data_IF_818400879830
#
_entry.id   IF_818400879830
#
_cell.length_a   1.000
_cell.length_b   1.000
_cell.length_c   1.000
_cell.angle_alpha   90.00
_cell.angle_beta   90.00
_cell.angle_gamma   90.00
#
_symmetry.space_group_name_H-M   'P 1'
#
loop_
_entity.id
_entity.type
_entity.pdbx_description
1 polymer ?
#
# COMPACT_ATOMS: atom_id res chain seq x y z
N UNK A 1 -0.98 -6.54 64.56
CA UNK A 1 -1.77 -6.29 63.48
C UNK A 1 -0.33 -5.46 62.39
N UNK A 2 -0.52 -6.37 61.39
CA UNK A 2 0.70 -6.54 60.83
C UNK A 2 1.41 -5.37 59.96
N UNK A 3 2.19 -5.19 60.57
CA UNK A 3 3.51 -4.56 59.94
C UNK A 3 4.23 -5.74 58.72
N UNK A 4 3.90 -4.72 57.41
CA UNK A 4 4.32 -5.48 56.00
C UNK A 4 6.02 -5.33 55.73
N UNK A 5 6.99 -5.99 56.09
CA UNK A 5 8.46 -5.46 55.74
C UNK A 5 8.45 -4.55 54.47
N UNK A 6 9.57 -3.81 54.60
CA UNK A 6 10.11 -3.21 53.62
C UNK A 6 11.21 -3.98 52.80
N UNK A 7 11.24 -5.69 53.26
CA UNK A 7 11.86 -6.44 51.66
C UNK A 7 10.63 -7.12 50.78
N UNK A 8 9.64 -7.08 50.96
CA UNK A 8 8.30 -7.46 50.46
C UNK A 8 8.09 -6.75 49.57
N UNK A 9 8.07 -5.27 49.21
CA UNK A 9 7.93 -4.09 48.76
C UNK A 9 9.00 -4.21 47.48
N UNK A 10 10.14 -4.32 47.88
CA UNK A 10 11.78 -4.61 46.55
C UNK A 10 11.61 -5.73 45.48
N UNK A 11 10.64 -7.01 46.28
CA UNK A 11 10.39 -7.87 45.41
C UNK A 11 9.38 -7.87 44.33
N UNK A 12 8.19 -7.05 44.89
CA UNK A 12 7.54 -6.43 43.14
C UNK A 12 7.73 -5.73 42.28
N UNK A 13 9.19 -4.89 43.19
CA UNK A 13 9.12 -3.88 41.51
C UNK A 13 10.22 -4.58 40.54
N UNK A 14 10.93 -5.78 41.27
CA UNK A 14 12.18 -6.42 40.30
C UNK A 14 11.33 -6.95 39.44
N UNK A 15 10.24 -7.74 39.96
CA UNK A 15 9.22 -8.76 38.71
C UNK A 15 8.49 -7.49 37.53
N UNK A 16 8.18 -6.25 38.30
CA UNK A 16 7.38 -5.76 37.49
C UNK A 16 8.36 -4.79 36.11
N UNK A 17 9.61 -4.86 36.62
CA UNK A 17 11.26 -4.29 35.68
C UNK A 17 11.52 -5.13 34.45
N UNK A 18 11.30 -6.57 34.99
CA UNK A 18 11.62 -7.85 34.03
C UNK A 18 10.05 -8.55 32.73
N UNK A 19 9.38 -7.41 33.00
CA UNK A 19 8.19 -7.99 31.84
C UNK A 19 8.06 -6.83 30.62
N UNK A 20 9.04 -5.90 30.30
CA UNK A 20 8.85 -4.78 29.56
C UNK A 20 10.15 -5.64 28.67
N UNK A 21 10.37 -6.86 28.73
CA UNK A 21 11.06 -7.56 27.17
C UNK A 21 9.67 -7.94 26.23
N UNK A 22 8.57 -7.97 26.63
CA UNK A 22 7.44 -8.58 25.93
C UNK A 22 7.29 -7.85 25.06
N UNK A 23 7.86 -8.10 23.57
CA UNK A 23 7.29 -7.73 22.19
C UNK A 23 7.96 -6.82 21.24
N UNK A 24 9.25 -7.79 21.35
CA UNK A 24 10.29 -7.56 19.91
C UNK A 24 9.07 -8.52 19.38
N UNK A 25 8.39 -8.31 18.47
CA UNK A 25 7.82 -8.52 17.20
C UNK A 25 8.67 -8.80 16.32
N UNK A 26 9.33 -9.76 15.76
CA UNK A 26 10.40 -10.01 14.84
C UNK A 26 9.64 -9.50 13.60
N UNK A 27 10.68 -8.05 13.63
CA UNK A 27 10.24 -7.35 12.01
C UNK A 27 11.11 -7.88 11.04
N UNK A 28 10.16 -8.64 10.37
CA UNK A 28 11.22 -8.63 8.80
C UNK A 28 12.34 -7.52 8.40
N UNK A 29 13.67 -7.70 8.00
CA UNK A 29 14.48 -7.46 7.77
C UNK A 29 14.55 -6.66 6.66
N UNK A 30 15.48 -6.44 6.04
CA UNK A 30 15.92 -6.50 4.48
C UNK A 30 16.72 -7.42 4.05
N UNK A 31 17.71 -8.03 5.00
CA UNK A 31 18.21 -9.43 4.81
C UNK A 31 17.41 -10.83 5.13
N UNK A 32 16.43 -10.51 5.31
CA UNK A 32 15.37 -11.63 4.61
C UNK A 32 14.66 -11.90 3.72
N UNK A 33 14.50 -10.35 3.28
CA UNK A 33 14.33 -9.90 1.59
C UNK A 33 15.47 -10.24 0.66
N UNK A 34 16.30 -10.42 0.99
CA UNK A 34 17.77 -10.57 0.27
C UNK A 34 17.55 -12.03 -0.09
N UNK A 35 17.36 -12.61 0.98
CA UNK A 35 17.38 -14.37 0.83
C UNK A 35 16.54 -14.65 0.04
N UNK A 36 14.83 -14.38 -0.14
CA UNK A 36 14.09 -14.95 -0.60
C UNK A 36 14.16 -14.23 -2.30
N UNK A 37 14.55 -13.27 -2.68
CA UNK A 37 15.12 -13.00 -3.48
C UNK A 37 16.75 -13.40 -4.13
N UNK A 38 17.32 -13.86 -3.62
CA UNK A 38 18.11 -15.51 -3.96
C UNK A 38 17.30 -16.30 -4.64
N UNK A 39 16.35 -16.80 -4.15
CA UNK A 39 15.68 -17.56 -4.66
C UNK A 39 14.79 -17.35 -5.96
N UNK A 40 14.19 -15.74 -5.87
CA UNK A 40 13.60 -15.70 -7.15
C UNK A 40 14.65 -14.97 -8.04
N UNK A 41 14.90 -15.10 -9.18
CA UNK A 41 15.84 -14.80 -10.32
C UNK A 41 15.53 -13.58 -10.48
N UNK A 42 15.51 -12.77 -9.80
CA UNK A 42 15.42 -11.08 -10.12
C UNK A 42 16.18 -10.65 -10.68
N UNK A 43 16.39 -10.19 -12.02
CA UNK A 43 17.51 -9.66 -13.12
C UNK A 43 18.38 -8.56 -12.23
N UNK A 44 17.99 -7.66 -11.28
CA UNK A 44 18.56 -6.23 -10.90
C UNK A 44 18.16 -6.34 -9.34
N UNK A 45 19.01 -7.04 -8.74
CA UNK A 45 18.78 -7.46 -7.29
C UNK A 45 18.79 -6.29 -6.04
N UNK A 46 20.20 -5.52 -6.88
CA UNK A 46 20.62 -4.15 -6.09
C UNK A 46 19.48 -3.49 -6.15
N UNK A 47 18.74 -3.03 -7.43
CA UNK A 47 17.36 -2.44 -7.00
C UNK A 47 16.69 -2.41 -6.85
N UNK A 48 16.06 -3.74 -6.78
CA UNK A 48 15.37 -4.40 -6.07
C UNK A 48 15.49 -4.59 -4.02
N UNK A 49 16.27 -4.30 -3.87
CA UNK A 49 16.88 -4.31 -2.61
C UNK A 49 16.77 -3.17 -1.84
N UNK A 50 17.17 -1.85 -2.87
CA UNK A 50 16.92 -0.08 -3.05
C UNK A 50 15.79 -0.10 -2.72
N UNK A 51 14.51 -0.64 -3.93
CA UNK A 51 12.80 -0.62 -3.28
C UNK A 51 12.58 -0.53 -2.45
N UNK A 52 13.08 -1.92 -1.58
CA UNK A 52 12.45 -2.49 -0.73
C UNK A 52 13.06 -1.84 1.00
N UNK A 53 14.18 -1.54 0.73
CA UNK A 53 14.95 -0.22 1.41
C UNK A 53 13.71 0.98 1.63
N UNK A 54 13.35 1.26 0.62
CA UNK A 54 12.98 2.26 0.31
C UNK A 54 11.52 2.59 1.39
N UNK A 55 10.47 1.19 0.49
CA UNK A 55 9.68 0.84 1.07
C UNK A 55 9.62 0.68 3.07
N UNK A 56 10.44 0.05 3.29
CA UNK A 56 10.49 -0.36 4.51
C UNK A 56 10.50 1.20 5.72
N UNK A 57 10.97 1.77 4.86
CA UNK A 57 11.36 3.38 5.37
C UNK A 57 9.54 4.15 5.92
N UNK A 58 8.49 3.83 5.40
CA UNK A 58 7.10 4.23 5.51
C UNK A 58 6.57 3.31 6.48
N UNK A 59 5.49 3.80 7.54
CA UNK A 59 5.00 3.69 8.60
C UNK A 59 3.89 2.26 8.07
N UNK A 60 3.60 2.46 6.87
CA UNK A 60 2.41 1.63 6.46
C UNK A 60 3.17 0.46 5.51
N UNK A 61 4.32 0.43 5.20
CA UNK A 61 5.21 -1.07 4.91
C UNK A 61 4.67 -2.34 5.45
N UNK A 62 4.07 -3.19 4.36
CA UNK A 62 3.28 -4.73 4.49
C UNK A 62 4.51 -5.72 4.57
N UNK A 63 5.09 -5.21 5.71
CA UNK A 63 6.13 -6.17 5.94
C UNK A 63 6.33 -7.96 5.78
N UNK A 64 5.37 -7.96 6.51
CA UNK A 64 5.05 -10.03 6.94
C UNK A 64 3.95 -10.20 5.58
N UNK A 65 2.95 -9.53 5.42
CA UNK A 65 2.06 -9.47 3.98
C UNK A 65 2.89 -9.98 3.38
N UNK A 66 4.46 -8.85 2.83
CA UNK A 66 4.99 -8.88 1.20
C UNK A 66 5.95 -10.24 1.21
N UNK A 67 6.27 -10.39 2.44
CA UNK A 67 7.54 -11.77 2.74
C UNK A 67 6.52 -12.72 2.67
N UNK A 68 5.01 -13.14 3.18
CA UNK A 68 4.31 -13.87 2.68
C UNK A 68 4.29 -14.32 1.01
N UNK A 69 3.60 -13.48 0.44
CA UNK A 69 3.87 -13.34 -0.86
C UNK A 69 4.88 -13.73 -1.65
N UNK A 70 6.14 -12.81 -1.34
CA UNK A 70 6.91 -13.73 -2.00
C UNK A 70 7.60 -15.00 -1.58
N UNK A 71 7.28 -15.80 -0.25
CA UNK A 71 7.12 -17.23 -0.37
C UNK A 71 6.57 -17.62 -1.04
N UNK A 72 5.00 -17.49 -0.80
CA UNK A 72 4.06 -17.98 -1.70
C UNK A 72 4.52 -17.89 -2.92
N UNK A 73 5.00 -17.22 -3.81
CA UNK A 73 5.32 -17.27 -5.19
C UNK A 73 6.76 -17.89 -5.33
N UNK A 74 7.45 -18.16 -4.81
CA UNK A 74 8.56 -18.57 -4.46
C UNK A 74 8.33 -20.00 -4.44
N UNK A 75 7.52 -21.21 -3.71
CA UNK A 75 6.89 -22.21 -3.58
C UNK A 75 5.83 -22.70 -4.73
N UNK A 76 5.37 -21.57 -5.99
CA UNK A 76 4.74 -22.41 -6.91
C UNK A 76 5.30 -22.93 -7.83
N UNK A 77 4.75 -23.68 -8.20
CA UNK A 77 5.24 -24.54 -9.58
C UNK A 77 4.88 -23.31 -11.13
N UNK A 78 6.14 -22.76 -11.16
CA UNK A 78 5.78 -21.65 -12.02
C UNK A 78 6.79 -21.52 -13.02
N UNK A 79 7.31 -20.95 -14.06
CA UNK A 79 8.50 -20.70 -14.85
C UNK A 79 9.12 -19.50 -14.17
N UNK A 80 10.69 -19.76 -14.13
CA UNK A 80 11.18 -18.74 -13.36
C UNK A 80 10.64 -16.57 -13.85
N UNK A 81 10.76 -17.01 -14.86
CA UNK A 81 10.53 -16.05 -15.65
C UNK A 81 8.43 -15.16 -15.34
N UNK A 82 7.87 -15.81 -14.84
CA UNK A 82 6.71 -15.62 -14.31
C UNK A 82 6.24 -15.01 -12.70
N UNK A 83 7.54 -15.58 -12.11
CA UNK A 83 7.67 -15.52 -10.74
C UNK A 83 8.48 -14.42 -10.60
N UNK A 84 9.36 -14.06 -11.36
CA UNK A 84 10.21 -12.43 -11.47
C UNK A 84 9.19 -11.52 -12.18
N UNK A 85 8.40 -11.75 -12.79
CA UNK A 85 7.83 -10.69 -13.52
C UNK A 85 6.60 -10.42 -12.58
N UNK A 86 5.87 -11.34 -11.97
CA UNK A 86 5.09 -10.51 -10.33
C UNK A 86 5.71 -9.89 -10.18
N UNK A 87 7.41 -10.71 -9.30
CA UNK A 87 7.88 -9.42 -8.59
C UNK A 87 8.20 -8.29 -8.49
N UNK A 88 8.47 -8.07 -9.95
CA UNK A 88 8.95 -6.78 -10.39
C UNK A 88 7.76 -5.73 -10.69
N UNK A 89 6.69 -6.14 -10.83
CA UNK A 89 5.39 -5.45 -10.37
C UNK A 89 5.35 -4.68 -8.89
N UNK A 90 5.76 -4.85 -7.85
CA UNK A 90 4.99 -4.96 -6.58
C UNK A 90 7.02 -3.63 -6.21
N UNK A 91 8.35 -4.95 -7.06
CA UNK A 91 8.86 -3.80 -6.68
C UNK A 91 9.42 -2.28 -7.73
N UNK A 92 8.47 -2.76 -8.74
CA UNK A 92 8.33 -1.16 -9.23
C UNK A 92 7.22 -0.11 -8.81
N UNK A 93 6.66 -0.80 -8.08
CA UNK A 93 5.70 -0.26 -7.18
C UNK A 93 6.23 0.72 -6.08
N UNK A 94 7.24 0.12 -5.78
CA UNK A 94 8.33 0.44 -4.43
C UNK A 94 8.89 1.34 -5.16
N UNK A 95 9.56 1.41 -6.21
CA UNK A 95 10.85 2.17 -6.96
C UNK A 95 9.67 3.50 -7.10
N UNK A 96 8.52 3.33 -7.50
CA UNK A 96 8.13 4.69 -8.00
C UNK A 96 7.23 5.20 -6.25
N UNK A 97 7.78 5.04 -5.33
CA UNK A 97 7.00 5.64 -4.18
C UNK A 97 5.61 4.92 -3.92
N UNK A 98 4.94 4.66 -4.38
CA UNK A 98 3.53 3.79 -4.39
C UNK A 98 3.32 3.16 -3.05
N UNK A 99 2.23 3.15 -2.31
CA UNK A 99 1.60 2.01 -1.28
C UNK A 99 1.40 0.58 -2.43
N UNK A 100 2.25 -0.09 -1.65
CA UNK A 100 1.74 -1.15 -2.18
C UNK A 100 1.02 -2.64 -1.24
N UNK A 101 0.12 -2.00 -0.25
CA UNK A 101 -0.73 -2.56 0.63
C UNK A 101 -1.41 -3.64 0.14
N UNK A 102 -2.64 -2.83 -0.91
CA UNK A 102 -3.59 -3.41 -1.86
C UNK A 102 -2.79 -4.47 -3.10
N UNK A 103 -1.73 -3.65 -3.51
CA UNK A 103 -0.96 -4.77 -4.15
C UNK A 103 -0.47 -6.25 -3.76
N UNK A 104 -0.24 -6.11 -2.19
CA UNK A 104 0.24 -7.58 -1.74
C UNK A 104 -0.73 -8.22 -0.82
N UNK A 105 -2.34 -7.96 -0.95
CA UNK A 105 -3.06 -8.34 -0.74
C UNK A 105 -4.19 -9.01 -1.42
N UNK A 106 -4.25 -8.44 -2.88
CA UNK A 106 -4.46 -8.99 -4.09
C UNK A 106 -3.66 -10.05 -4.79
N UNK A 107 -2.62 -10.22 -4.31
CA UNK A 107 -1.58 -11.01 -4.76
C UNK A 107 -1.71 -11.99 -3.71
N UNK A 108 -1.52 -12.17 -2.94
CA UNK A 108 -2.24 -13.25 -1.80
C UNK A 108 -3.73 -13.55 -1.93
N UNK A 109 -4.78 -13.30 -1.74
CA UNK A 109 -5.98 -13.21 -2.60
C UNK A 109 -5.71 -14.18 -4.04
N UNK A 110 -5.35 -14.04 -4.70
CA UNK A 110 -4.89 -14.78 -6.09
C UNK A 110 -4.29 -15.91 -5.63
N UNK A 111 -3.39 -15.85 -4.83
CA UNK A 111 -2.62 -17.61 -4.79
C UNK A 111 -3.13 -18.32 -3.78
N UNK A 112 -4.19 -17.79 -2.82
CA UNK A 112 -4.71 -18.05 -1.72
C UNK A 112 -6.15 -19.11 -2.42
N UNK A 113 -7.00 -18.23 -3.55
CA UNK A 113 -7.47 -19.03 -4.75
C UNK A 113 -7.14 -20.28 -5.98
N UNK A 114 -5.66 -19.86 -6.01
CA UNK A 114 -5.16 -20.89 -7.19
C UNK A 114 -4.71 -20.18 -8.18
N UNK A 115 -5.09 -19.12 -8.67
CA UNK A 115 -4.91 -18.10 -9.65
C UNK A 115 -3.80 -18.30 -10.30
N UNK A 116 -3.86 -18.11 -11.68
CA UNK A 116 -2.14 -18.36 -12.57
C UNK A 116 -1.27 -17.35 -12.10
N UNK A 117 -0.21 -17.62 -11.61
CA UNK A 117 0.63 -15.67 -11.70
C UNK A 117 0.73 -15.12 -12.58
N UNK A 118 0.89 -15.18 -14.35
CA UNK A 118 0.09 -14.46 -15.29
C UNK A 118 -0.98 -13.46 -15.47
N UNK A 119 -1.87 -14.01 -14.44
CA UNK A 119 -3.23 -13.33 -14.05
C UNK A 119 -3.41 -12.79 -13.06
N UNK A 120 -2.78 -13.19 -12.16
CA UNK A 120 -2.18 -11.99 -10.97
C UNK A 120 -1.37 -11.19 -11.27
N UNK A 121 -0.24 -11.44 -12.06
CA UNK A 121 0.41 -10.60 -12.70
C UNK A 121 -0.06 -9.13 -13.22
N UNK A 122 -1.47 -9.70 -14.22
CA UNK A 122 -1.89 -8.77 -15.02
C UNK A 122 -2.80 -7.77 -14.06
N UNK A 123 -3.61 -8.43 -13.11
CA UNK A 123 -4.31 -7.46 -11.94
C UNK A 123 -3.20 -6.68 -11.41
N UNK A 124 -2.26 -7.31 -10.95
CA UNK A 124 -1.72 -6.08 -9.81
C UNK A 124 -0.53 -4.66 -10.73
N UNK A 125 -0.70 -5.63 -12.17
CA UNK A 125 -0.34 -4.29 -12.94
C UNK A 125 -0.96 -3.06 -13.35
N UNK A 126 -2.49 -3.78 -13.80
CA UNK A 126 -3.70 -2.80 -13.73
C UNK A 126 -3.65 -1.41 -12.42
N UNK A 127 -3.86 -2.61 -11.35
CA UNK A 127 -3.83 -2.01 -10.15
C UNK A 127 -2.51 -1.02 -9.71
N UNK A 128 -1.09 -1.21 -10.18
CA UNK A 128 -0.27 -0.46 -10.01
C UNK A 128 -0.37 0.93 -10.71
N UNK A 129 -0.95 0.88 -12.31
CA UNK A 129 -1.27 2.12 -13.02
C UNK A 129 -2.31 2.78 -12.52
N UNK A 130 -3.36 2.21 -11.99
CA UNK A 130 -4.29 3.11 -11.16
C UNK A 130 -4.04 3.71 -9.99
N UNK A 131 -2.64 3.10 -9.51
CA UNK A 131 -2.00 3.96 -8.13
C UNK A 131 -1.17 5.29 -8.51
N UNK A 132 -0.44 5.11 -9.97
CA UNK A 132 0.53 6.19 -10.47
C UNK A 132 -0.37 6.84 -11.82
N UNK A 133 -1.67 6.66 -12.22
CA UNK A 133 -2.95 7.80 -12.51
C UNK A 133 -3.38 8.84 -11.59
N UNK A 134 -3.49 7.83 -10.35
CA UNK A 134 -4.28 8.78 -9.55
C UNK A 134 -3.29 9.79 -9.09
N UNK A 135 -1.94 9.17 -8.51
CA UNK A 135 -0.92 10.31 -7.98
C UNK A 135 -0.90 11.60 -8.90
N UNK A 136 -0.69 10.92 -10.28
CA UNK A 136 -0.92 12.32 -11.49
C UNK A 136 -1.86 13.39 -11.60
N UNK A 137 -3.28 12.74 -11.77
CA UNK A 137 -3.94 13.49 -11.13
C UNK A 137 -4.55 14.23 -10.22
N UNK A 138 -3.89 13.62 -9.05
CA UNK A 138 -3.99 14.78 -7.84
C UNK A 138 -2.89 15.95 -7.98
N UNK A 139 -1.66 15.39 -8.65
CA UNK A 139 -0.68 16.40 -8.55
C UNK A 139 -1.17 17.41 -9.67
N UNK A 140 -1.48 17.03 -10.55
CA UNK A 140 -2.19 17.88 -11.91
C UNK A 140 -3.39 18.85 -11.66
N UNK A 141 -4.42 18.67 -10.21
CA UNK A 141 -5.14 18.96 -9.59
C UNK A 141 -4.85 19.89 -8.46
N UNK A 142 -2.98 20.31 -8.20
CA UNK A 142 -2.65 20.93 -7.24
C UNK A 142 -2.70 20.39 -5.79
N UNK A 143 -3.19 18.93 -5.57
CA UNK A 143 -3.51 18.59 -4.58
C UNK A 143 -2.53 17.81 -3.74
N UNK A 144 -1.56 17.81 -4.21
CA UNK A 144 -0.12 17.08 -3.85
C UNK A 144 0.81 18.35 -3.72
N UNK A 145 1.08 18.17 -2.53
CA UNK A 145 2.63 19.16 -1.85
C UNK A 145 3.28 19.02 -2.50
N UNK A 146 4.21 20.01 -3.58
CA UNK A 146 5.22 19.72 -4.01
C UNK A 146 6.47 20.09 -2.91
N UNK A 147 7.63 19.05 -3.22
CA UNK A 147 8.78 19.28 -2.16
C UNK A 147 9.77 20.54 -2.80
N UNK A 148 9.63 21.37 -1.42
CA UNK A 148 10.65 22.42 -1.79
C UNK A 148 10.06 23.85 -1.50
N UNK A 149 8.65 24.61 -1.39
CA UNK A 149 8.04 25.43 -1.06
C UNK A 149 7.18 25.38 -0.16
N UNK A 150 7.76 27.33 0.76
CA UNK A 150 7.65 27.29 1.98
C UNK A 150 6.11 27.00 2.16
N UNK A 151 5.67 26.81 3.86
CA UNK A 151 4.53 26.20 3.96
C UNK A 151 3.33 26.44 3.56
N UNK A 152 3.18 25.20 3.00
CA UNK A 152 1.91 24.50 2.39
C UNK A 152 1.15 24.65 3.53
N UNK A 153 -0.37 24.95 3.06
CA UNK A 153 -1.40 24.89 4.23
C UNK A 153 -1.95 23.68 3.63
N UNK A 154 -2.35 22.89 5.09
CA UNK A 154 -3.51 21.87 4.45
C UNK A 154 -4.66 22.12 3.78
N UNK A 155 -4.81 23.45 3.59
CA UNK A 155 -6.02 23.54 3.20
C UNK A 155 -6.23 23.77 1.47
N UNK A 156 -4.43 23.79 0.70
CA UNK A 156 -4.57 23.83 -0.80
C UNK A 156 -3.75 22.47 -1.37
N UNK A 157 -2.95 21.37 -0.42
CA UNK A 157 -2.28 20.10 -0.45
C UNK A 157 -2.26 19.48 0.92
N UNK A 158 -2.58 18.15 -0.10
CA UNK A 158 -2.09 16.95 0.77
C UNK A 158 -0.63 16.68 0.83
N UNK A 159 -0.12 16.51 2.56
CA UNK A 159 0.97 16.12 2.81
C UNK A 159 1.86 14.73 2.11
N UNK A 160 3.32 14.55 1.87
CA UNK A 160 3.26 13.26 1.14
C UNK A 160 3.00 11.78 2.12
N UNK A 161 2.81 12.22 3.41
CA UNK A 161 2.81 10.78 4.77
C UNK A 161 1.02 10.63 4.20
N UNK A 162 0.21 11.46 4.18
CA UNK A 162 -1.39 11.58 3.84
C UNK A 162 -1.66 11.09 2.33
N UNK A 163 -0.93 11.38 1.37
CA UNK A 163 -0.88 11.63 0.61
C UNK A 163 -0.89 9.81 -0.38
N UNK A 164 -0.34 8.79 0.69
CA UNK A 164 -0.25 7.66 0.19
C UNK A 164 -1.30 6.46 0.62
N UNK A 165 -2.23 7.35 1.54
CA UNK A 165 -3.85 6.68 2.42
C UNK A 165 -4.48 7.36 1.17
N UNK A 166 -4.56 8.30 0.88
CA UNK A 166 -5.66 9.11 -0.23
C UNK A 166 -5.23 8.29 -1.73
N UNK A 167 -4.31 7.73 -2.49
CA UNK A 167 -3.68 6.81 -3.12
C UNK A 167 -4.84 5.57 -3.46
N UNK A 168 -4.72 4.53 -2.14
CA UNK A 168 -5.38 3.41 -1.79
C UNK A 168 -6.86 3.97 -1.89
N UNK A 169 -7.17 4.67 -0.87
CA UNK A 169 -9.05 4.86 -0.73
C UNK A 169 -9.54 5.46 -2.33
N UNK A 170 -8.47 6.09 -3.09
CA UNK A 170 -9.11 6.31 -4.90
C UNK A 170 -8.84 5.43 -5.74
N UNK A 171 -8.04 4.51 -5.66
CA UNK A 171 -7.57 3.75 -6.65
C UNK A 171 -8.04 2.26 -6.21
N UNK A 172 -8.71 1.83 -5.47
CA UNK A 172 -9.14 0.43 -4.93
C UNK A 172 -10.91 0.59 -5.65
N UNK A 173 -11.52 1.07 -5.23
CA UNK A 173 -13.26 1.55 -5.68
C UNK A 173 -12.89 1.11 -7.21
N UNK A 174 -11.73 1.94 -7.59
CA UNK A 174 -12.03 1.89 -9.23
C UNK A 174 -11.56 0.52 -10.00
N UNK A 175 -10.40 0.09 -9.00
CA UNK A 175 -10.20 -1.34 -9.20
C UNK A 175 -11.06 -2.25 -9.02
N UNK A 176 -11.93 -2.47 -7.76
CA UNK A 176 -13.46 -2.95 -7.54
C UNK A 176 -14.07 -2.99 -8.84
N UNK A 177 -14.95 -1.70 -9.25
CA UNK A 177 -15.60 -1.28 -10.26
C UNK A 177 -15.20 -2.36 -11.61
N UNK A 178 -13.79 -1.76 -11.91
CA UNK A 178 -13.49 -2.43 -13.00
C UNK A 178 -13.56 -4.02 -13.21
N UNK A 179 -13.01 -4.75 -11.82
CA UNK A 179 -13.04 -5.97 -11.92
C UNK A 179 -14.58 -6.74 -11.61
N UNK A 180 -15.59 -5.92 -11.14
CA UNK A 180 -16.88 -5.70 -11.42
C UNK A 180 -17.56 -6.32 -12.86
N UNK A 181 -16.48 -5.63 -13.65
CA UNK A 181 -17.07 -5.47 -15.30
C UNK A 181 -18.08 -4.13 -15.78
N UNK A 182 -17.15 -2.69 -14.85
CA UNK A 182 -17.79 -2.10 -15.04
C UNK A 182 -17.45 -0.98 -16.12
N UNK A 183 -17.78 -0.26 -16.97
CA UNK A 183 -17.22 0.21 -17.80
C UNK A 183 -16.85 1.87 -17.91
N UNK A 184 -15.55 2.25 -17.75
CA UNK A 184 -15.53 3.43 -17.48
C UNK A 184 -15.92 4.68 -18.41
N UNK A 185 -16.33 4.28 -19.61
CA UNK A 185 -16.80 5.13 -20.68
C UNK A 185 -18.57 5.23 -20.61
N UNK A 186 -18.70 4.54 -20.23
CA UNK A 186 -20.67 4.28 -20.06
C UNK A 186 -21.01 4.56 -18.74
N UNK A 187 -20.03 3.88 -17.55
CA UNK A 187 -20.98 3.97 -15.98
C UNK A 187 -19.97 5.27 -15.12
N UNK A 188 -19.50 6.00 -16.04
CA UNK A 188 -18.36 6.84 -15.29
C UNK A 188 -18.74 8.01 -13.77
N UNK A 189 -20.33 8.00 -14.04
CA UNK A 189 -20.98 8.31 -12.76
C UNK A 189 -21.05 7.80 -12.03
N UNK A 190 -21.19 6.41 -11.85
CA UNK A 190 -21.22 5.41 -10.89
C UNK A 190 -19.96 5.21 -10.45
N UNK A 191 -19.12 4.80 -10.81
CA UNK A 191 -17.33 5.31 -10.72
C UNK A 191 -17.58 6.11 -9.77
N UNK A 192 -17.85 7.55 -10.41
CA UNK A 192 -17.48 9.05 -9.78
C UNK A 192 -18.29 8.71 -7.93
N UNK A 193 -19.64 8.25 -8.09
CA UNK A 193 -20.31 7.81 -6.90
C UNK A 193 -19.51 6.77 -5.68
N UNK A 194 -19.33 5.85 -6.37
CA UNK A 194 -18.54 4.70 -5.56
C UNK A 194 -16.78 5.30 -4.53
N UNK A 195 -16.23 6.04 -5.61
CA UNK A 195 -15.04 6.82 -4.70
C UNK A 195 -15.46 8.09 -4.10
N UNK A 196 -16.90 8.61 -4.32
CA UNK A 196 -16.88 10.08 -3.47
C UNK A 196 -17.85 9.83 -2.27
N UNK A 197 -18.47 8.08 -2.44
CA UNK A 197 -19.28 8.00 -0.81
C UNK A 197 -18.14 7.06 -0.50
N UNK A 198 -17.18 6.37 -0.95
CA UNK A 198 -15.60 5.73 0.22
C UNK A 198 -15.36 6.32 0.73
N UNK A 199 -14.56 7.84 0.42
CA UNK A 199 -13.98 8.91 0.84
C UNK A 199 -14.74 9.70 1.86
N UNK A 200 -15.91 9.95 1.72
CA UNK A 200 -16.71 10.70 2.56
C UNK A 200 -17.11 9.77 3.41
N UNK A 201 -17.16 8.47 3.47
CA UNK A 201 -17.20 7.25 4.90
C UNK A 201 -15.83 7.43 5.67
N UNK A 202 -14.86 7.91 5.17
CA UNK A 202 -13.44 7.62 5.59
C UNK A 202 -13.13 8.89 6.55
N UNK A 203 -14.41 10.31 6.20
CA UNK A 203 -13.50 11.33 6.64
C UNK A 203 -14.35 11.84 7.88
N UNK A 204 -12.50 11.95 8.93
CA UNK A 204 -12.47 11.61 9.84
C UNK A 204 -12.50 10.82 10.87
N UNK A 205 -12.15 9.59 9.92
CA UNK A 205 -11.91 8.13 10.72
C UNK A 205 -10.65 7.91 10.21
N UNK A 206 -10.75 7.86 9.04
CA UNK A 206 -9.59 7.09 8.63
C UNK A 206 -8.59 8.26 7.92
N UNK A 207 -9.35 8.96 7.04
CA UNK A 207 -8.61 10.80 6.28
C UNK A 207 -8.92 11.56 6.90
N UNK A 208 -8.21 12.44 7.12
CA UNK A 208 -8.73 13.78 7.51
C UNK A 208 -9.71 14.83 6.61
N UNK A 209 -10.43 15.28 7.32
CA UNK A 209 -11.63 15.75 7.09
C UNK A 209 -11.29 17.32 5.39
N UNK A 210 -10.17 17.25 6.11
CA UNK A 210 -9.91 18.73 4.94
C UNK A 210 -9.41 18.27 3.53
N UNK A 211 -8.64 16.81 3.77
CA UNK A 211 -7.96 15.85 2.85
C UNK A 211 -9.05 15.79 1.93
N UNK A 212 -9.86 15.34 2.51
CA UNK A 212 -11.19 14.42 1.56
C UNK A 212 -12.19 15.57 0.81
N UNK A 213 -12.43 16.84 1.50
CA UNK A 213 -13.04 18.18 0.96
C UNK A 213 -12.12 18.26 -0.29
N UNK A 214 -10.63 18.77 0.15
CA UNK A 214 -10.00 18.57 -1.38
C UNK A 214 -10.27 18.41 -2.40
N UNK A 215 -10.13 16.85 -2.22
CA UNK A 215 -10.23 16.13 -3.36
C UNK A 215 -11.80 16.09 -4.20
N UNK A 216 -12.35 15.61 -3.30
CA UNK A 216 -14.03 16.00 -3.64
C UNK A 216 -14.44 17.52 -4.47
N UNK A 217 -13.85 18.50 -4.02
CA UNK A 217 -14.12 19.87 -4.78
C UNK A 217 -13.17 19.64 -6.43
N UNK A 218 -12.30 18.79 -6.39
CA UNK A 218 -11.56 19.11 -7.50
C UNK A 218 -11.36 17.58 -8.55
N UNK A 219 -11.70 16.55 -8.32
CA UNK A 219 -11.88 15.51 -8.32
C UNK A 219 -13.27 15.56 -9.45
N UNK A 220 -13.08 14.97 -10.61
CA UNK A 220 -14.26 14.79 -11.64
C UNK A 220 -14.58 14.08 -11.98
N UNK A 221 -16.00 13.56 -12.38
CA UNK A 221 -16.27 11.81 -12.56
C UNK A 221 -15.29 11.70 -14.05
N UNK A 222 -14.87 12.75 -15.02
CA UNK A 222 -13.89 12.53 -16.29
C UNK A 222 -12.70 12.34 -15.63
N UNK A 223 -11.97 12.71 -14.49
CA UNK A 223 -10.79 11.96 -14.33
C UNK A 223 -10.75 10.50 -13.79
N UNK A 224 -11.52 10.37 -13.12
CA UNK A 224 -11.86 8.73 -12.84
C UNK A 224 -12.05 7.87 -13.81
N UNK A 225 -12.48 8.26 -15.12
CA UNK A 225 -12.97 7.42 -15.90
C UNK A 225 -11.72 7.19 -17.03
N UNK A 226 -10.68 8.82 -17.24
CA UNK A 226 -9.10 8.62 -17.56
C UNK A 226 -8.53 7.50 -16.71
N UNK A 227 -8.43 7.46 -15.38
CA UNK A 227 -7.70 6.88 -14.49
C UNK A 227 -7.99 4.79 -14.93
N UNK A 228 -8.89 5.07 -14.93
CA UNK A 228 -9.49 3.66 -15.12
C UNK A 228 -9.06 3.05 -16.54
N UNK A 229 -9.25 3.85 -17.74
CA UNK A 229 -9.17 3.30 -18.96
C UNK A 229 -7.62 3.33 -19.16
N UNK A 230 -6.49 3.93 -18.55
CA UNK A 230 -5.09 4.13 -18.66
C UNK A 230 -5.10 2.26 -18.06
N UNK A 231 -5.25 2.11 -17.05
CA UNK A 231 -5.73 0.52 -16.65
C UNK A 231 -5.48 -0.63 -17.61
N UNK A 232 -6.43 -0.63 -18.28
CA UNK A 232 -6.90 -1.38 -19.30
C UNK A 232 -6.41 -1.60 -20.67
N UNK A 233 -5.72 -0.46 -21.00
CA UNK A 233 -4.81 -0.49 -22.27
C UNK A 233 -3.85 -0.94 -22.47
#
# INVERSE_FOLDING_TARGET
MNRTSPQTIARILVVCLLCVAAGAAAQVTLAEYEEILREIPVTNREMALAALARGMAYDDFPAEPLMLLLNGVNTRLAPPEEKEALVLVLLQALHDDLPIQGLVSKGLEGLARGIPLPVIRTDLHGRRILLLETRAMLASQGIVAQRGNEMISSQTAIPPLRLRQMLIEVSEPIADFLAGGGDPTEDYLVLYMDVANRLTSLRGIKLPAEDVILVLERMTSQDLAAIAQSSIR
#
